data_IF_160022852536
#
_entry.id   IF_160022852536
#
_cell.length_a   1.000
_cell.length_b   1.000
_cell.length_c   1.000
_cell.angle_alpha   90.00
_cell.angle_beta   90.00
_cell.angle_gamma   90.00
#
_symmetry.space_group_name_H-M   'P 1'
#
loop_
_entity.id
_entity.type
_entity.pdbx_description
1 polymer ?
#
# COMPACT_ATOMS: atom_id res chain seq x y z
N UNK A 1 36.43 -36.22 -9.74
CA UNK A 1 37.01 -34.64 -9.80
C UNK A 1 36.01 -34.35 -10.35
N UNK A 2 35.15 -33.15 -9.59
CA UNK A 2 33.94 -32.78 -10.30
C UNK A 2 34.99 -31.13 -10.64
N UNK A 3 34.26 -31.09 -11.65
CA UNK A 3 34.65 -29.43 -12.51
C UNK A 3 33.79 -28.37 -12.00
N UNK A 4 34.17 -27.23 -11.28
CA UNK A 4 33.75 -26.20 -10.88
C UNK A 4 33.20 -25.69 -12.01
N UNK A 5 31.26 -25.42 -11.84
CA UNK A 5 30.98 -24.75 -12.90
C UNK A 5 31.30 -23.24 -13.35
N UNK A 6 31.18 -22.58 -13.96
CA UNK A 6 31.87 -21.46 -14.01
C UNK A 6 31.10 -20.86 -13.78
N UNK A 7 31.37 -20.17 -12.45
CA UNK A 7 30.47 -18.82 -12.25
C UNK A 7 30.38 -17.59 -12.73
N UNK A 8 29.93 -18.06 -13.89
CA UNK A 8 29.17 -17.00 -15.17
C UNK A 8 28.43 -15.65 -14.28
N UNK A 9 29.25 -14.47 -13.64
CA UNK A 9 27.93 -13.32 -13.30
C UNK A 9 26.99 -13.35 -14.01
N UNK A 10 25.62 -12.93 -14.27
CA UNK A 10 24.63 -12.84 -15.12
C UNK A 10 23.92 -11.96 -14.45
N UNK A 11 24.01 -10.60 -15.17
CA UNK A 11 22.80 -9.97 -14.63
C UNK A 11 21.43 -10.07 -14.09
N UNK A 12 20.81 -9.54 -13.16
CA UNK A 12 19.61 -9.89 -12.52
C UNK A 12 18.50 -9.68 -13.46
N UNK A 13 17.51 -10.48 -13.63
CA UNK A 13 16.47 -10.03 -14.34
C UNK A 13 15.86 -8.54 -14.24
N UNK A 14 15.58 -7.77 -15.05
CA UNK A 14 15.07 -6.46 -15.17
C UNK A 14 13.92 -6.43 -14.19
N UNK A 15 12.51 -7.12 -13.83
CA UNK A 15 12.02 -6.83 -12.87
C UNK A 15 12.20 -7.42 -11.67
N UNK A 16 13.25 -8.76 -11.67
CA UNK A 16 13.46 -8.79 -9.97
C UNK A 16 14.40 -7.92 -9.36
N UNK A 17 15.02 -7.05 -10.22
CA UNK A 17 15.72 -5.41 -9.81
C UNK A 17 14.52 -4.52 -9.19
N UNK A 18 13.71 -4.54 -10.06
CA UNK A 18 12.46 -3.46 -9.44
C UNK A 18 12.25 -3.94 -8.60
N UNK A 19 11.39 -5.07 -8.11
CA UNK A 19 11.39 -6.28 -7.08
C UNK A 19 12.36 -5.79 -5.87
N UNK A 20 13.73 -6.16 -6.21
CA UNK A 20 14.42 -5.83 -4.72
C UNK A 20 14.61 -4.79 -4.35
N UNK A 21 14.42 -3.38 -5.27
CA UNK A 21 14.56 -2.30 -4.98
C UNK A 21 13.16 -2.30 -4.09
N UNK A 22 12.36 -2.09 -4.51
CA UNK A 22 10.63 -1.75 -4.19
C UNK A 22 10.59 -2.53 -2.91
N UNK A 23 11.19 -3.55 -2.82
CA UNK A 23 11.36 -4.27 -1.31
C UNK A 23 12.26 -3.73 -0.45
N UNK A 24 13.71 -3.22 -0.80
CA UNK A 24 14.13 -2.19 0.27
C UNK A 24 13.42 -1.08 0.67
N UNK A 25 12.55 -0.79 -0.37
CA UNK A 25 11.49 0.54 0.08
C UNK A 25 10.34 -0.47 0.91
N UNK A 26 9.44 -0.72 0.47
CA UNK A 26 8.70 -1.34 1.40
C UNK A 26 8.83 -2.58 2.42
N UNK A 27 9.27 -2.42 3.57
CA UNK A 27 10.33 -3.48 4.13
C UNK A 27 9.04 -4.16 5.06
N UNK A 28 8.07 -3.38 5.79
CA UNK A 28 6.84 -3.96 6.65
C UNK A 28 5.27 -3.33 6.06
N UNK A 29 4.63 -3.88 6.96
CA UNK A 29 3.66 -3.09 7.22
C UNK A 29 3.05 -1.35 7.69
N UNK A 30 3.93 -1.23 8.41
CA UNK A 30 4.14 0.57 8.99
C UNK A 30 4.68 1.07 7.90
N UNK A 31 5.60 0.87 7.57
CA UNK A 31 6.14 1.54 6.26
C UNK A 31 5.14 1.20 5.23
N UNK A 32 4.78 0.49 4.49
CA UNK A 32 3.49 0.46 3.45
C UNK A 32 2.17 1.57 3.75
N UNK A 33 1.66 1.91 5.27
CA UNK A 33 1.19 2.99 5.66
C UNK A 33 1.61 4.33 5.79
N UNK A 34 2.80 4.24 6.16
CA UNK A 34 3.68 5.63 6.03
C UNK A 34 3.58 6.09 4.58
N UNK A 35 4.36 5.60 3.78
CA UNK A 35 4.26 5.86 2.62
C UNK A 35 2.62 6.91 1.78
N UNK A 36 1.94 5.73 2.18
CA UNK A 36 1.01 5.93 1.85
C UNK A 36 0.17 7.30 2.70
N UNK A 37 0.45 7.01 3.37
CA UNK A 37 -0.16 8.59 4.87
C UNK A 37 0.88 10.05 4.19
N UNK A 38 2.22 10.03 3.96
CA UNK A 38 2.49 10.94 3.87
C UNK A 38 2.73 11.27 2.35
N UNK A 39 2.49 10.57 1.23
CA UNK A 39 1.58 11.20 -0.07
C UNK A 39 0.32 11.51 -0.25
N UNK A 40 -0.47 11.13 0.46
CA UNK A 40 -1.75 12.12 1.17
C UNK A 40 -1.59 12.81 1.80
N UNK A 41 -0.44 13.13 2.66
CA UNK A 41 0.08 14.78 3.27
C UNK A 41 0.25 15.62 2.38
N UNK A 42 1.06 15.23 1.40
CA UNK A 42 2.07 16.03 0.09
C UNK A 42 0.51 16.71 -0.49
N UNK A 43 -0.16 15.81 -1.72
CA UNK A 43 -1.45 15.87 -2.09
C UNK A 43 -2.06 17.32 -1.27
N UNK A 44 -2.16 17.16 0.32
CA UNK A 44 -2.95 17.90 0.33
C UNK A 44 -4.59 17.68 1.46
N UNK A 45 -4.39 16.21 1.41
CA UNK A 45 -5.45 15.78 2.44
C UNK A 45 -5.93 16.10 3.39
N UNK A 46 -7.11 16.48 3.41
CA UNK A 46 -8.08 16.97 5.24
C UNK A 46 -8.98 16.01 5.58
N UNK A 47 -8.89 14.38 4.61
CA UNK A 47 -9.34 13.19 6.03
C UNK A 47 -8.24 12.39 5.34
N UNK A 48 -7.99 10.93 5.87
CA UNK A 48 -7.05 10.06 5.69
C UNK A 48 -7.71 9.02 6.52
N UNK A 49 -8.28 8.19 5.56
CA UNK A 49 -8.99 6.74 6.47
C UNK A 49 -8.17 5.63 6.27
N UNK A 50 -7.49 4.96 6.78
CA UNK A 50 -6.74 3.69 6.71
C UNK A 50 -7.83 2.25 6.93
N UNK A 51 -8.04 1.37 6.35
CA UNK A 51 -9.06 0.29 6.54
C UNK A 51 -8.35 -0.69 6.55
N UNK A 52 -8.39 -1.91 7.43
CA UNK A 52 -6.87 -2.68 7.47
C UNK A 52 -8.22 -3.90 7.65
N UNK A 53 -7.80 -5.38 7.10
CA UNK A 53 -8.70 -6.54 6.56
C UNK A 53 -7.29 -7.65 7.13
N UNK A 54 -7.93 -8.37 8.70
CA UNK A 54 -6.65 -9.64 8.79
C UNK A 54 -5.32 -8.62 9.54
N UNK A 55 -5.98 -7.39 10.01
CA UNK A 55 -5.06 -6.67 10.36
C UNK A 55 -3.40 -5.98 9.74
N UNK A 56 -3.97 -5.81 8.27
CA UNK A 56 -3.52 -5.39 6.91
C UNK A 56 -3.18 -6.72 6.48
N UNK A 57 -3.08 -7.87 6.74
CA UNK A 57 -2.33 -8.84 6.28
C UNK A 57 -3.34 -9.26 4.82
N UNK A 58 -4.30 -8.83 5.08
CA UNK A 58 -5.61 -9.06 3.46
C UNK A 58 -5.47 -7.86 2.66
N UNK A 59 -5.74 -6.86 3.50
CA UNK A 59 -5.86 -5.44 2.67
C UNK A 59 -5.90 -4.79 4.03
N UNK A 60 -5.07 -3.31 2.91
CA UNK A 60 -5.02 -1.68 3.59
C UNK A 60 -5.37 -0.96 2.49
N UNK A 61 -6.50 -0.14 2.78
CA UNK A 61 -7.08 0.69 2.50
C UNK A 61 -6.93 1.95 2.88
N UNK A 62 -6.72 2.89 1.87
CA UNK A 62 -6.04 4.59 2.41
C UNK A 62 -7.03 5.33 1.52
N UNK A 63 -8.15 6.46 2.15
CA UNK A 63 -8.73 6.79 1.51
C UNK A 63 -8.23 8.41 2.19
N UNK A 64 -7.83 9.30 0.91
CA UNK A 64 -7.56 10.67 0.65
C UNK A 64 -8.55 11.24 -0.17
N UNK A 65 -8.49 12.89 0.69
CA UNK A 65 -8.88 13.91 -0.59
C UNK A 65 -8.49 14.79 -1.89
N UNK A 66 -7.23 13.99 -2.15
CA UNK A 66 -6.25 14.21 -2.70
C UNK A 66 -5.45 13.10 -3.54
N UNK A 67 -4.66 13.55 -4.95
CA UNK A 67 -4.14 12.17 -5.93
C UNK A 67 -2.29 11.82 -5.31
N UNK A 68 -1.84 11.35 -6.03
CA UNK A 68 -0.31 10.29 -5.62
C UNK A 68 0.38 11.05 -6.28
N UNK A 69 1.41 10.91 -6.17
CA UNK A 69 2.79 11.39 -6.48
C UNK A 69 3.98 10.78 -6.41
N UNK A 70 5.08 10.44 -7.25
CA UNK A 70 6.48 9.56 -6.69
C UNK A 70 6.50 7.91 -7.16
N UNK A 71 7.26 7.43 -6.33
CA UNK A 71 7.65 6.24 -6.42
C UNK A 71 7.23 5.13 -5.76
N UNK A 72 6.36 6.06 -4.72
CA UNK A 72 5.77 4.69 -3.73
C UNK A 72 4.87 3.97 -4.26
N UNK A 73 4.00 4.82 -5.09
CA UNK A 73 2.64 3.07 -5.59
C UNK A 73 3.61 2.52 -6.45
N UNK A 74 4.35 2.98 -7.30
CA UNK A 74 5.33 1.91 -7.96
C UNK A 74 5.92 0.81 -7.04
N UNK A 75 6.20 1.21 -5.97
CA UNK A 75 6.88 0.04 -4.88
C UNK A 75 5.98 -0.37 -4.23
N UNK A 76 4.85 -0.05 -4.01
CA UNK A 76 3.64 -1.15 -3.75
C UNK A 76 3.29 -1.59 -4.64
N UNK A 77 3.18 -1.46 -6.10
CA UNK A 77 2.63 -2.33 -7.02
C UNK A 77 3.42 -3.86 -7.34
N UNK A 78 4.83 -3.13 -7.16
CA UNK A 78 5.90 -4.57 -6.91
C UNK A 78 5.86 -5.36 -6.08
N UNK A 79 4.89 -4.94 -4.87
CA UNK A 79 4.82 -6.03 -3.86
C UNK A 79 3.73 -6.31 -3.19
N UNK A 80 2.75 -5.78 -4.05
CA UNK A 80 1.22 -6.17 -3.41
C UNK A 80 0.16 -5.93 -5.13
N UNK A 81 -1.14 -6.28 -4.65
CA UNK A 81 -2.05 -6.02 -5.62
C UNK A 81 -2.50 -4.49 -5.59
N UNK A 82 -2.11 -3.44 -6.11
CA UNK A 82 -3.11 -2.32 -6.46
C UNK A 82 -4.18 -1.36 -6.93
N UNK A 83 -4.96 -1.26 -6.54
CA UNK A 83 -5.94 -0.43 -7.25
C UNK A 83 -6.18 1.42 -6.57
N UNK A 84 -6.47 2.00 -7.72
CA UNK A 84 -6.92 3.12 -7.09
C UNK A 84 -8.33 3.57 -7.62
N UNK A 85 -9.12 4.41 -6.73
CA UNK A 85 -10.36 4.73 -6.70
C UNK A 85 -9.86 6.52 -6.64
N UNK A 86 -10.56 7.23 -7.88
CA UNK A 86 -10.28 8.32 -7.81
C UNK A 86 -11.38 9.50 -8.74
N UNK A 87 -11.86 10.51 -7.78
CA UNK A 87 -12.80 11.67 -8.57
C UNK A 87 -12.16 13.15 -8.23
N UNK A 88 -11.88 14.03 -9.20
CA UNK A 88 -11.90 14.98 -8.57
C UNK A 88 -13.51 15.81 -8.40
N UNK A 89 -13.15 16.68 -8.54
CA UNK A 89 -14.26 17.84 -7.84
C UNK A 89 -15.05 18.18 -9.65
N UNK A 90 -14.26 18.56 -10.52
CA UNK A 90 -14.80 18.90 -11.50
C UNK A 90 -15.20 17.35 -12.43
N UNK A 91 -14.55 16.29 -12.48
CA UNK A 91 -15.18 15.09 -12.49
C UNK A 91 -16.59 15.14 -12.16
N UNK A 92 -17.69 13.88 -13.19
CA UNK A 92 -18.73 13.94 -12.89
C UNK A 92 -18.73 12.22 -12.53
N UNK A 93 -18.03 11.69 -12.60
CA UNK A 93 -17.84 10.12 -12.28
C UNK A 93 -16.48 9.72 -11.81
N UNK A 94 -16.25 8.79 -10.86
CA UNK A 94 -14.87 8.47 -10.57
C UNK A 94 -14.78 7.24 -11.73
N UNK A 95 -13.07 7.31 -11.57
CA UNK A 95 -12.54 6.29 -11.94
C UNK A 95 -11.85 5.17 -11.03
N UNK A 96 -11.58 4.04 -11.79
CA UNK A 96 -10.92 2.87 -10.87
C UNK A 96 -9.62 2.43 -11.86
N UNK A 97 -8.51 2.27 -11.19
CA UNK A 97 -7.38 1.98 -11.69
C UNK A 97 -7.08 0.84 -11.55
N UNK A 98 -6.32 -0.08 -12.22
CA UNK A 98 -5.50 -0.80 -11.28
C UNK A 98 -4.08 -1.22 -12.46
N UNK A 99 -3.12 -1.66 -11.61
CA UNK A 99 -1.93 -1.84 -11.84
C UNK A 99 -1.38 -3.35 -11.49
N UNK A 100 -0.11 -3.64 -12.79
CA UNK A 100 0.47 -4.35 -12.55
C UNK A 100 1.71 -4.34 -11.76
N UNK A 101 2.36 -5.62 -11.33
CA UNK A 101 3.39 -5.52 -10.67
C UNK A 101 4.70 -4.98 -10.85
N UNK A 102 4.85 -4.46 -12.23
CA UNK A 102 5.55 -2.93 -13.05
C UNK A 102 5.23 -1.98 -12.62
N UNK A 103 4.32 -1.24 -11.91
CA UNK A 103 3.10 -0.16 -12.12
C UNK A 103 2.63 0.23 -13.27
N UNK A 104 2.97 -0.61 -14.37
CA UNK A 104 1.81 -0.23 -15.21
C UNK A 104 0.52 -0.35 -14.98
N UNK A 105 -0.25 0.78 -16.21
CA UNK A 105 -2.27 0.61 -15.55
C UNK A 105 -2.53 -0.59 -16.72
N UNK A 106 -2.89 -1.38 -15.95
CA UNK A 106 -3.60 -2.60 -16.43
C UNK A 106 -5.25 -2.13 -17.07
N UNK A 107 -6.04 -1.34 -16.05
CA UNK A 107 -7.02 -1.11 -16.48
C UNK A 107 -7.60 0.70 -16.05
N UNK A 108 -8.47 0.85 -16.67
CA UNK A 108 -9.26 2.37 -15.97
C UNK A 108 -11.17 1.90 -16.24
N UNK A 109 -11.69 2.12 -15.69
CA UNK A 109 -13.01 1.62 -15.75
C UNK A 109 -13.53 2.68 -14.39
N UNK A 110 -14.81 3.25 -15.09
CA UNK A 110 -15.92 3.97 -14.40
C UNK A 110 -16.22 3.64 -13.65
N UNK A 111 -16.51 4.50 -12.41
CA UNK A 111 -17.53 3.71 -10.89
C UNK A 111 -17.86 4.81 -9.83
N UNK A 112 -18.83 4.90 -9.40
CA UNK A 112 -19.42 5.19 -8.02
C UNK A 112 -18.45 5.80 -7.13
N UNK A 113 -18.38 7.06 -6.91
CA UNK A 113 -17.49 7.72 -5.52
C UNK A 113 -17.56 9.05 -5.40
N UNK A 114 -17.78 9.78 -3.87
CA UNK A 114 -17.81 10.92 -3.77
C UNK A 114 -16.37 11.11 -4.72
N UNK A 115 -15.87 12.94 -4.20
CA UNK A 115 -14.95 13.48 -4.39
C UNK A 115 -13.48 13.13 -3.83
N UNK A 116 -12.37 12.71 -4.31
CA UNK A 116 -11.52 12.25 -3.39
C UNK A 116 -10.46 11.16 -3.60
N UNK A 117 -9.84 10.66 -3.17
CA UNK A 117 -8.68 9.38 -4.11
C UNK A 117 -8.80 8.22 -2.92
N UNK A 118 -9.06 6.99 -3.14
CA UNK A 118 -8.75 5.53 -2.68
C UNK A 118 -7.92 4.66 -3.01
N UNK A 119 -6.68 4.22 -2.36
CA UNK A 119 -5.75 3.37 -2.92
C UNK A 119 -5.74 1.86 -1.64
N UNK A 120 -6.55 0.99 -2.53
CA UNK A 120 -6.15 -0.32 -2.00
C UNK A 120 -5.07 -0.67 -2.24
N UNK A 121 -4.24 -1.37 -1.38
CA UNK A 121 -3.15 -2.60 -1.71
C UNK A 121 -3.58 -3.68 -0.99
N UNK A 122 -3.97 -4.73 -1.74
CA UNK A 122 -4.42 -6.23 -1.10
C UNK A 122 -3.14 -7.22 -1.15
N UNK A 123 -2.78 -8.34 -0.84
CA UNK A 123 -2.33 -9.04 -0.42
C UNK A 123 -0.48 -8.71 -0.50
N UNK A 124 -0.33 -7.90 0.47
CA UNK A 124 0.70 -7.19 0.73
C UNK A 124 1.92 -8.38 0.83
N UNK A 125 2.90 -8.29 0.26
CA UNK A 125 4.25 -9.37 -0.35
C UNK A 125 4.08 -10.53 -1.05
N UNK A 126 3.11 -10.92 -1.13
CA UNK A 126 2.28 -11.90 -2.22
C UNK A 126 3.53 -12.39 -3.31
N UNK A 127 4.41 -11.60 -3.66
CA UNK A 127 5.00 -12.12 -4.85
C UNK A 127 6.69 -12.67 -4.12
N UNK A 128 6.15 -12.24 -2.54
CA UNK A 128 7.33 -12.58 -2.13
C UNK A 128 7.71 -13.53 -0.50
N UNK A 129 7.26 -14.98 -0.86
CA UNK A 129 6.76 -15.65 0.54
C UNK A 129 7.45 -15.57 1.49
N UNK A 130 8.35 -15.38 1.58
CA UNK A 130 9.65 -15.32 2.41
C UNK A 130 9.23 -13.86 3.47
N UNK A 131 8.77 -13.61 2.91
CA UNK A 131 8.24 -11.64 3.48
C UNK A 131 7.19 -11.91 3.66
N UNK A 132 6.09 -12.62 3.06
CA UNK A 132 4.64 -12.50 3.41
C UNK A 132 4.54 -13.59 4.62
N UNK A 133 5.55 -14.57 5.18
CA UNK A 133 5.75 -15.98 6.08
C UNK A 133 5.73 -14.71 7.12
N UNK A 134 6.73 -14.13 7.25
CA UNK A 134 7.30 -13.08 8.39
C UNK A 134 6.54 -12.44 8.40
N UNK A 135 5.44 -11.48 7.68
CA UNK A 135 4.76 -10.74 8.17
C UNK A 135 3.45 -11.09 8.89
N UNK A 136 3.07 -12.75 8.63
CA UNK A 136 1.79 -12.86 8.94
C UNK A 136 2.11 -14.03 10.22
N UNK A 137 3.66 -13.98 10.62
CA UNK A 137 3.96 -13.95 12.05
C UNK A 137 4.13 -13.13 12.74
N UNK A 138 4.36 -11.86 12.64
CA UNK A 138 4.33 -10.76 13.15
C UNK A 138 3.58 -9.68 12.98
N UNK A 139 2.06 -10.08 12.62
CA UNK A 139 1.05 -9.17 12.68
C UNK A 139 0.74 -8.48 13.39
N UNK A 140 0.42 -8.71 14.35
CA UNK A 140 0.36 -8.14 15.80
C UNK A 140 1.53 -6.73 16.47
N UNK A 141 2.37 -7.09 16.14
CA UNK A 141 3.80 -6.20 16.56
C UNK A 141 3.51 -4.91 15.53
N UNK A 142 3.30 -5.46 14.43
CA UNK A 142 2.82 -4.40 12.87
C UNK A 142 2.52 -4.01 13.22
N UNK A 143 1.32 -3.95 13.12
CA UNK A 143 -0.09 -3.44 13.84
C UNK A 143 -0.69 -2.57 14.93
N UNK A 144 0.54 -3.11 15.86
CA UNK A 144 0.50 -2.03 17.23
C UNK A 144 1.56 -1.06 16.72
N UNK A 145 2.68 -0.82 16.03
CA UNK A 145 3.84 0.01 15.22
C UNK A 145 2.68 0.93 14.46
N UNK A 146 1.56 0.50 13.70
CA UNK A 146 0.96 0.53 12.47
C UNK A 146 -0.10 2.25 13.79
N UNK A 147 -0.41 1.37 14.55
CA UNK A 147 -1.27 2.15 15.66
C UNK A 147 -0.57 4.03 15.81
N UNK A 148 0.85 3.53 16.54
CA UNK A 148 1.64 4.19 17.00
C UNK A 148 2.27 5.38 16.16
N UNK A 149 2.39 4.77 14.89
CA UNK A 149 2.59 5.55 13.57
C UNK A 149 1.60 6.83 13.23
N UNK A 150 0.17 6.32 13.03
CA UNK A 150 -0.93 7.05 13.02
C UNK A 150 -1.43 7.61 13.77
N UNK A 151 -0.84 7.49 15.24
CA UNK A 151 -1.37 8.51 16.24
C UNK A 151 -0.33 9.78 15.81
N UNK A 152 1.30 9.31 15.60
CA UNK A 152 2.15 10.05 15.88
C UNK A 152 1.82 11.24 14.69
N UNK A 153 1.48 10.56 13.45
CA UNK A 153 0.78 11.69 12.55
C UNK A 153 -0.30 12.45 12.46
N UNK A 154 -1.13 11.97 13.13
CA UNK A 154 -2.60 12.90 13.94
C UNK A 154 -2.13 13.85 14.95
N UNK A 155 -1.28 13.74 15.41
CA UNK A 155 -0.73 14.91 16.46
C UNK A 155 0.11 15.70 15.55
N UNK A 156 0.93 15.40 14.41
CA UNK A 156 1.32 16.39 13.65
C UNK A 156 0.57 17.31 12.33
N UNK A 157 -0.14 16.61 12.03
CA UNK A 157 -1.12 17.21 11.20
C UNK A 157 -2.76 17.29 11.98
N UNK A 158 -2.94 18.33 12.65
CA UNK A 158 -4.31 18.43 14.07
C UNK A 158 -5.09 19.09 12.63
N UNK A 159 -5.35 19.51 11.03
CA UNK A 159 -6.08 19.95 10.53
C UNK A 159 -6.57 18.52 9.71
N UNK A 160 -5.87 17.84 9.53
CA UNK A 160 -6.11 16.17 8.57
C UNK A 160 -6.86 15.71 9.94
N UNK A 161 -8.49 15.09 9.22
CA UNK A 161 -8.86 13.67 9.96
C UNK A 161 -8.63 12.53 9.54
N UNK A 162 -7.71 12.06 10.60
CA UNK A 162 -7.70 10.80 10.77
C UNK A 162 -8.52 9.46 11.21
N UNK A 163 -9.12 8.34 10.63
CA UNK A 163 -9.50 7.08 10.83
C UNK A 163 -8.63 6.04 10.56
N UNK A 164 -8.75 5.11 11.31
CA UNK A 164 -8.29 3.50 11.34
C UNK A 164 -9.50 2.86 12.07
N UNK A 165 -9.20 1.59 11.08
CA UNK A 165 -10.18 0.75 11.10
C UNK A 165 -9.15 -0.78 10.89
N UNK A 166 -10.14 -1.80 11.45
CA UNK A 166 -9.47 -3.23 11.10
C UNK A 166 -10.80 -4.05 11.20
N UNK A 167 -10.67 -4.95 10.37
CA UNK A 167 -12.00 -6.05 10.34
C UNK A 167 -10.95 -7.31 10.84
N UNK A 168 -11.55 -8.26 11.19
CA UNK A 168 -11.50 -9.52 11.14
C UNK A 168 -12.30 -10.49 11.09
N UNK A 169 -12.50 -11.41 10.09
CA UNK A 169 -13.30 -12.45 9.61
C UNK A 169 -14.36 -12.01 8.99
N UNK A 170 -15.69 -12.40 9.25
CA UNK A 170 -17.13 -11.36 8.83
C UNK A 170 -17.61 -10.55 10.56
N UNK A 171 -16.64 -10.60 11.06
CA UNK A 171 -17.05 -10.13 12.43
C UNK A 171 -17.08 -8.26 12.27
N UNK A 172 -17.09 -7.86 13.34
CA UNK A 172 -17.62 -5.92 13.38
C UNK A 172 -16.26 -5.44 13.05
N UNK A 173 -16.37 -4.19 12.92
CA UNK A 173 -14.64 -2.93 12.32
C UNK A 173 -15.01 -2.88 13.92
N UNK A 174 -13.16 -2.68 14.05
CA UNK A 174 -13.07 -2.48 15.21
C UNK A 174 -12.64 -1.16 14.80
N UNK A 175 -12.46 -0.38 15.63
CA UNK A 175 -11.66 1.43 15.30
C UNK A 175 -9.89 1.73 16.33
N UNK A 176 -9.02 2.17 15.51
CA UNK A 176 -7.71 2.04 16.13
C UNK A 176 -7.39 3.53 16.28
#
# INVERSE_FOLDING_TARGET
MVKPSDGVIRAIAPSAVHRICSGQVIVDLATAVKELVENALDAGATSIEVRLKEYGSELIESLATFGFRGEALSSLCAVAQVSVVTRTRSQSTATRLRFDHEGALQSQTPCARAAGTTVSVADLFSPLPVRRRSLEGSIRREYAKLGALLQAYALFAPRVRFVATNQTGAGARTTV
#
